data_IF_528887570103
#
_entry.id   IF_528887570103
#
_cell.length_a   1.000
_cell.length_b   1.000
_cell.length_c   1.000
_cell.angle_alpha   90.00
_cell.angle_beta   90.00
_cell.angle_gamma   90.00
#
_symmetry.space_group_name_H-M   'P 1'
#
loop_
_entity.id
_entity.type
_entity.pdbx_description
1 polymer ?
#
# COMPACT_ATOMS: atom_id res chain seq x y z
N UNK A 1 20.64 -37.62 15.92
CA UNK A 1 19.66 -36.89 14.23
C UNK A 1 19.45 -35.64 14.76
N UNK A 2 19.75 -35.15 13.94
CA UNK A 2 19.36 -33.16 14.21
C UNK A 2 17.95 -33.76 13.95
N UNK A 3 16.63 -32.91 15.19
CA UNK A 3 15.84 -32.62 14.99
C UNK A 3 14.88 -32.08 13.51
N UNK A 4 14.31 -32.79 12.89
CA UNK A 4 13.71 -32.34 12.28
C UNK A 4 13.04 -31.12 12.02
N UNK A 5 13.06 -30.23 12.02
CA UNK A 5 12.43 -29.02 12.09
C UNK A 5 11.05 -28.58 11.02
N UNK A 6 10.14 -27.87 12.15
CA UNK A 6 9.29 -28.41 10.94
C UNK A 6 8.18 -26.79 10.29
N UNK A 7 8.43 -26.49 8.80
CA UNK A 7 7.69 -25.52 8.46
C UNK A 7 7.20 -24.67 9.25
N UNK A 8 6.41 -24.83 10.09
CA UNK A 8 5.13 -23.99 10.99
C UNK A 8 6.39 -23.62 12.14
N UNK A 9 6.97 -24.24 12.86
CA UNK A 9 8.13 -23.93 13.88
C UNK A 9 9.01 -22.70 13.22
N UNK A 10 9.81 -23.11 12.31
CA UNK A 10 10.83 -22.08 11.14
C UNK A 10 9.50 -21.13 10.85
N UNK A 11 8.86 -21.09 10.29
CA UNK A 11 7.77 -20.09 10.47
C UNK A 11 7.85 -18.63 11.47
N UNK A 12 6.88 -18.90 12.66
CA UNK A 12 6.99 -18.54 13.58
C UNK A 12 8.77 -17.86 14.14
N UNK A 13 9.60 -18.41 14.35
CA UNK A 13 10.93 -18.18 14.25
C UNK A 13 11.37 -17.07 13.44
N UNK A 14 10.95 -17.13 12.14
CA UNK A 14 11.55 -16.30 11.24
C UNK A 14 10.31 -15.06 11.56
N UNK A 15 8.82 -14.97 12.24
CA UNK A 15 8.27 -14.14 11.96
C UNK A 15 8.75 -13.17 13.35
N UNK A 16 8.98 -14.02 14.25
CA UNK A 16 9.65 -13.02 15.82
C UNK A 16 11.13 -12.38 14.98
N UNK A 17 11.98 -13.17 14.28
CA UNK A 17 12.89 -12.30 13.76
C UNK A 17 12.97 -11.10 13.11
N UNK A 18 11.75 -11.10 12.18
CA UNK A 18 11.18 -10.04 11.35
C UNK A 18 10.33 -8.69 12.36
N UNK A 19 9.97 -9.20 13.60
CA UNK A 19 9.25 -8.42 14.04
C UNK A 19 10.22 -7.35 14.66
N UNK A 20 11.24 -7.95 15.27
CA UNK A 20 12.35 -7.06 16.20
C UNK A 20 13.56 -6.60 14.61
N UNK A 21 13.04 -6.76 13.24
CA UNK A 21 13.81 -5.27 12.25
C UNK A 21 13.06 -3.93 12.26
N UNK A 22 13.34 -3.00 12.09
CA UNK A 22 12.73 -1.42 11.49
C UNK A 22 11.76 -1.47 10.34
N UNK A 23 11.42 -2.83 10.39
CA UNK A 23 10.37 -2.85 9.72
C UNK A 23 8.95 -2.22 9.41
N UNK A 24 8.05 -1.16 8.87
CA UNK A 24 6.66 -0.89 9.25
C UNK A 24 5.72 -1.62 9.45
N UNK A 25 4.89 -0.77 10.28
CA UNK A 25 3.93 -1.00 11.08
C UNK A 25 2.86 -2.53 9.94
N UNK A 26 2.99 -2.13 9.04
CA UNK A 26 1.93 -2.15 7.78
C UNK A 26 2.28 -3.77 6.96
N UNK A 27 3.82 -4.00 6.91
CA UNK A 27 4.91 -4.75 6.44
C UNK A 27 4.89 -5.88 7.69
N UNK A 28 5.05 -5.58 9.05
CA UNK A 28 4.77 -6.34 10.17
C UNK A 28 3.51 -7.06 10.02
N UNK A 29 2.43 -6.14 9.65
CA UNK A 29 1.18 -6.86 10.06
C UNK A 29 0.95 -7.87 8.95
N UNK A 30 1.58 -7.28 7.10
CA UNK A 30 1.35 -8.19 6.64
C UNK A 30 2.36 -10.41 6.83
N UNK A 31 3.18 -9.99 7.45
CA UNK A 31 3.83 -10.69 7.65
C UNK A 31 2.91 -11.89 8.63
N UNK A 32 2.77 -11.40 9.81
CA UNK A 32 2.06 -11.87 10.73
C UNK A 32 0.99 -12.62 10.02
N UNK A 33 -0.38 -12.00 9.04
CA UNK A 33 -1.58 -12.69 8.56
C UNK A 33 -1.25 -13.89 7.64
N UNK A 34 0.15 -13.56 6.58
CA UNK A 34 0.03 -14.54 6.33
C UNK A 34 0.71 -15.18 7.20
N UNK A 35 1.72 -15.48 8.01
CA UNK A 35 2.58 -16.74 8.71
C UNK A 35 1.53 -17.30 9.38
N UNK A 36 0.65 -16.91 10.02
CA UNK A 36 -0.66 -17.43 11.10
C UNK A 36 -2.09 -17.65 10.29
N UNK A 37 -2.13 -16.93 8.94
CA UNK A 37 -3.49 -17.61 8.55
C UNK A 37 -3.40 -18.30 7.11
N UNK A 38 -2.18 -18.67 6.94
CA UNK A 38 -2.07 -19.22 6.00
C UNK A 38 -0.63 -20.61 5.76
N UNK A 39 0.47 -19.46 6.66
CA UNK A 39 1.71 -20.84 5.66
C UNK A 39 1.57 -21.67 6.95
N UNK A 40 1.36 -21.38 8.08
CA UNK A 40 1.54 -22.20 9.70
C UNK A 40 0.52 -23.10 9.51
N UNK A 41 -0.87 -23.15 9.42
CA UNK A 41 -1.87 -23.54 9.02
C UNK A 41 -1.60 -25.10 8.00
N UNK A 42 -1.35 -24.75 7.01
CA UNK A 42 -0.84 -25.60 5.42
C UNK A 42 0.37 -26.22 6.02
N UNK A 43 1.45 -25.88 6.58
CA UNK A 43 2.68 -26.57 6.46
C UNK A 43 2.94 -27.37 8.20
N UNK A 44 1.79 -27.46 8.70
CA UNK A 44 1.98 -27.84 9.95
C UNK A 44 2.74 -29.08 10.34
N UNK A 45 2.25 -30.11 9.11
CA UNK A 45 3.23 -31.65 9.37
C UNK A 45 4.20 -32.19 8.81
N UNK A 46 4.63 -30.66 8.06
CA UNK A 46 6.02 -30.78 6.66
C UNK A 46 6.94 -30.51 7.13
N UNK A 47 8.12 -30.86 7.29
CA UNK A 47 9.42 -30.99 7.63
C UNK A 47 10.05 -30.21 6.75
N UNK A 48 10.97 -28.97 6.97
CA UNK A 48 11.92 -28.01 6.13
C UNK A 48 12.57 -29.17 5.13
N UNK A 49 13.36 -30.26 5.29
CA UNK A 49 13.91 -30.75 4.33
C UNK A 49 13.05 -31.99 3.33
N UNK A 50 11.54 -31.63 3.73
CA UNK A 50 10.75 -32.53 2.68
C UNK A 50 9.48 -31.97 2.20
N UNK A 51 9.53 -30.37 2.25
CA UNK A 51 9.01 -29.35 1.53
C UNK A 51 9.79 -29.41 -0.25
N UNK A 52 8.46 -29.99 -0.95
CA UNK A 52 9.03 -29.98 -1.96
C UNK A 52 8.14 -29.37 -3.25
N UNK A 53 8.40 -28.83 -4.07
CA UNK A 53 8.30 -27.45 -4.92
C UNK A 53 6.61 -27.88 -5.66
N UNK A 54 5.64 -29.07 -5.53
CA UNK A 54 4.90 -29.40 -5.92
C UNK A 54 3.94 -29.02 -4.70
N UNK A 55 3.94 -29.53 -3.56
CA UNK A 55 3.64 -29.09 -2.36
C UNK A 55 3.24 -27.63 -2.07
N UNK A 56 4.42 -26.51 -2.68
CA UNK A 56 4.52 -25.68 -2.57
C UNK A 56 3.10 -24.74 -3.88
N UNK A 57 2.83 -25.62 -4.82
CA UNK A 57 2.18 -25.17 -6.04
C UNK A 57 0.82 -25.38 -5.24
N UNK A 58 0.56 -26.77 -4.74
CA UNK A 58 -0.73 -27.26 -4.64
C UNK A 58 -1.05 -25.89 -3.24
N UNK A 59 -0.12 -24.99 -2.58
CA UNK A 59 -0.79 -24.28 -1.40
C UNK A 59 -1.19 -22.88 -2.46
N UNK A 60 -0.45 -22.23 -3.63
CA UNK A 60 -1.03 -21.32 -4.78
C UNK A 60 -2.45 -22.08 -4.94
N UNK A 61 -2.41 -23.30 -5.53
CA UNK A 61 -3.83 -23.38 -6.04
C UNK A 61 -4.94 -23.41 -5.32
N UNK A 62 -4.48 -23.70 -3.83
CA UNK A 62 -5.80 -23.57 -2.89
C UNK A 62 -5.86 -22.37 -2.44
N UNK A 63 -5.02 -21.70 -2.34
CA UNK A 63 -5.33 -20.16 -2.08
C UNK A 63 -6.02 -19.18 -3.46
N UNK A 64 -6.08 -19.83 -4.94
CA UNK A 64 -6.89 -19.57 -6.01
C UNK A 64 -7.86 -19.89 -5.53
N UNK A 65 -8.55 -20.98 -5.49
CA UNK A 65 -9.62 -21.74 -5.41
C UNK A 65 -10.43 -21.42 -3.92
N UNK A 66 -9.91 -20.56 -2.79
CA UNK A 66 -10.37 -19.64 -2.03
C UNK A 66 -10.65 -18.44 -2.30
N UNK A 67 -10.74 -17.79 -3.75
CA UNK A 67 -10.37 -16.91 -4.27
C UNK A 67 -9.95 -15.15 -3.80
N UNK A 68 -8.67 -15.60 -3.83
CA UNK A 68 -7.22 -14.82 -3.47
C UNK A 68 -7.31 -14.51 -4.94
N UNK A 69 -6.84 -13.16 -4.90
CA UNK A 69 -6.10 -12.15 -6.09
C UNK A 69 -4.95 -12.45 -6.56
N UNK A 70 -4.61 -13.25 -7.64
CA UNK A 70 -3.25 -13.76 -8.35
C UNK A 70 -2.22 -12.40 -7.71
N UNK A 71 -2.28 -11.30 -7.47
CA UNK A 71 -1.49 -10.40 -7.23
C UNK A 71 -1.04 -10.33 -5.16
N UNK A 72 -2.42 -11.03 -4.74
CA UNK A 72 -2.63 -11.58 -3.27
C UNK A 72 -1.24 -12.56 -2.86
N UNK A 73 -1.63 -14.00 -3.67
CA UNK A 73 -0.92 -15.10 -3.72
C UNK A 73 0.30 -14.50 -4.16
N UNK A 74 0.79 -13.53 -5.23
CA UNK A 74 2.41 -13.26 -5.45
C UNK A 74 2.37 -12.61 -4.33
N UNK A 75 2.20 -11.55 -3.76
CA UNK A 75 2.71 -11.03 -2.18
C UNK A 75 3.13 -12.15 -1.41
N UNK A 76 2.25 -13.48 -1.05
CA UNK A 76 2.30 -14.38 0.15
C UNK A 76 3.80 -15.08 -0.90
N UNK A 77 3.84 -15.66 -2.03
CA UNK A 77 4.81 -16.44 -2.34
C UNK A 77 6.37 -15.33 -1.92
N UNK A 78 6.23 -14.19 -2.25
CA UNK A 78 7.39 -13.50 -1.84
C UNK A 78 7.78 -13.44 -0.47
N UNK A 79 7.21 -13.60 0.55
CA UNK A 79 6.83 -14.11 1.93
C UNK A 79 7.67 -15.04 2.00
N UNK A 80 6.75 -16.29 1.55
CA UNK A 80 7.22 -17.38 1.73
C UNK A 80 8.90 -18.20 1.19
N UNK A 81 9.07 -17.24 0.32
CA UNK A 81 10.43 -17.36 -0.55
C UNK A 81 11.19 -17.03 0.34
N UNK A 82 11.00 -15.50 0.93
CA UNK A 82 12.05 -14.75 1.84
C UNK A 82 12.36 -15.80 3.10
N UNK A 83 11.35 -16.53 3.10
CA UNK A 83 11.52 -17.24 4.82
C UNK A 83 11.73 -18.66 4.40
N UNK A 84 12.06 -19.32 2.97
CA UNK A 84 12.81 -20.59 3.15
C UNK A 84 14.00 -20.15 2.67
N UNK A 85 14.45 -19.01 2.03
CA UNK A 85 15.63 -17.77 1.43
C UNK A 85 16.66 -18.31 3.10
N UNK A 86 15.89 -17.41 4.09
CA UNK A 86 16.68 -17.69 5.44
C UNK A 86 16.46 -18.96 5.92
N UNK A 87 15.73 -20.10 5.84
CA UNK A 87 16.12 -21.15 6.41
C UNK A 87 17.01 -22.04 5.13
N UNK A 88 17.54 -21.49 4.22
CA UNK A 88 18.33 -22.12 3.59
C UNK A 88 19.87 -21.66 3.81
N UNK A 89 20.24 -20.26 4.48
CA UNK A 89 21.32 -19.32 4.84
C UNK A 89 21.74 -20.30 6.51
N UNK A 90 20.27 -20.50 7.14
CA UNK A 90 21.03 -21.10 8.45
C UNK A 90 21.45 -22.48 8.39
N UNK A 91 21.24 -23.09 6.98
CA UNK A 91 21.59 -24.63 6.55
C UNK A 91 20.71 -25.29 6.91
N UNK A 92 19.42 -25.08 7.44
CA UNK A 92 17.83 -26.43 7.44
C UNK A 92 17.33 -26.81 6.06
N UNK A 93 17.71 -25.76 5.11
CA UNK A 93 16.85 -26.58 3.47
C UNK A 93 18.45 -26.58 2.61
N UNK A 94 18.57 -27.20 1.93
CA UNK A 94 19.44 -27.21 1.18
C UNK A 94 18.81 -26.48 -0.57
N UNK A 95 17.71 -26.26 -0.80
CA UNK A 95 17.05 -25.67 -2.48
C UNK A 95 15.55 -25.18 -1.44
N UNK A 96 15.65 -24.00 -2.26
CA UNK A 96 14.25 -23.39 -1.93
C UNK A 96 13.59 -24.02 -2.66
N UNK A 97 12.33 -24.83 -2.17
CA UNK A 97 11.41 -25.09 -3.47
C UNK A 97 10.55 -23.56 -4.27
N UNK A 98 9.98 -22.69 -3.54
CA UNK A 98 9.68 -21.85 -3.55
C UNK A 98 10.24 -20.70 -4.78
N UNK A 99 11.53 -20.99 -4.70
CA UNK A 99 12.29 -20.05 -5.78
C UNK A 99 11.96 -20.65 -7.41
N UNK A 100 12.09 -22.20 -7.03
CA UNK A 100 11.31 -22.65 -8.45
C UNK A 100 10.22 -22.02 -9.24
N UNK A 101 9.55 -21.70 -8.83
CA UNK A 101 7.93 -21.79 -9.32
C UNK A 101 8.29 -19.44 -9.60
N UNK A 102 7.54 -19.71 -10.81
CA UNK A 102 7.57 -18.66 -11.37
C UNK A 102 6.23 -17.91 -11.61
N UNK A 103 5.96 -17.32 -10.63
CA UNK A 103 4.56 -16.51 -10.31
C UNK A 103 5.04 -15.09 -10.85
N UNK A 104 4.15 -14.98 -11.86
CA UNK A 104 4.03 -13.62 -12.51
C UNK A 104 3.24 -12.89 -11.77
N UNK A 105 3.77 -11.12 -10.98
CA UNK A 105 2.76 -10.03 -10.91
C UNK A 105 1.80 -10.12 -12.36
N UNK A 106 0.45 -9.97 -11.62
CA UNK A 106 -0.55 -9.17 -13.39
C UNK A 106 -0.52 -8.04 -12.93
N UNK A 107 0.26 -7.40 -13.76
CA UNK A 107 -0.18 -5.85 -14.07
C UNK A 107 -1.30 -5.14 -13.93
N UNK A 108 -2.11 -4.49 -13.46
CA UNK A 108 -3.75 -4.56 -12.98
C UNK A 108 -4.26 -4.58 -14.57
N UNK A 109 -5.04 -5.01 -14.53
CA UNK A 109 -6.39 -4.84 -15.97
C UNK A 109 -6.17 -3.57 -16.49
N UNK A 110 -6.34 -3.02 -17.87
CA UNK A 110 -6.43 -1.84 -18.37
C UNK A 110 -6.88 -0.28 -17.34
N UNK A 111 -6.17 0.42 -17.43
CA UNK A 111 -6.08 1.62 -16.38
C UNK A 111 -7.39 2.35 -17.00
N UNK A 112 -8.12 2.31 -15.93
CA UNK A 112 -9.70 3.03 -16.41
C UNK A 112 -9.51 4.50 -16.42
N UNK A 113 -9.04 5.05 -17.75
CA UNK A 113 -8.72 6.70 -17.11
C UNK A 113 -9.85 7.72 -17.24
N UNK A 114 -9.58 8.69 -16.34
CA UNK A 114 -10.80 9.34 -16.45
C UNK A 114 -10.19 10.55 -17.26
N UNK A 115 -11.68 10.89 -17.93
CA UNK A 115 -11.12 11.90 -19.10
C UNK A 115 -11.29 13.54 -18.52
N UNK A 116 -10.74 14.34 -18.84
CA UNK A 116 -10.80 15.89 -18.20
C UNK A 116 -11.94 16.83 -17.78
N UNK A 117 -13.58 16.19 -18.72
CA UNK A 117 -14.50 16.52 -18.65
C UNK A 117 -15.37 15.94 -16.86
N UNK A 118 -14.84 14.82 -16.64
CA UNK A 118 -14.98 13.80 -15.75
C UNK A 118 -14.03 14.64 -14.42
N UNK A 119 -13.31 15.01 -14.34
CA UNK A 119 -12.07 15.26 -13.48
C UNK A 119 -13.10 16.66 -12.96
N UNK A 120 -13.16 17.40 -13.73
CA UNK A 120 -14.18 18.52 -13.00
C UNK A 120 -15.35 18.03 -12.03
N UNK A 121 -16.01 17.23 -12.62
CA UNK A 121 -17.39 16.84 -11.80
C UNK A 121 -16.63 16.00 -10.84
N UNK A 122 -15.48 15.17 -10.56
CA UNK A 122 -14.71 14.71 -9.45
C UNK A 122 -14.37 15.66 -8.29
N UNK A 123 -13.99 16.94 -8.83
CA UNK A 123 -13.47 17.91 -8.16
C UNK A 123 -14.58 18.79 -6.93
N UNK A 124 -15.66 18.70 -8.12
CA UNK A 124 -16.86 19.75 -7.51
C UNK A 124 -17.43 18.49 -6.06
N UNK A 125 -17.52 17.55 -6.51
CA UNK A 125 -17.72 16.39 -5.15
C UNK A 125 -16.72 16.45 -3.70
N UNK A 126 -15.71 16.32 -4.12
CA UNK A 126 -14.66 16.03 -3.44
C UNK A 126 -14.70 17.69 -2.76
N UNK A 127 -15.40 18.59 -3.17
CA UNK A 127 -15.39 19.85 -2.03
C UNK A 127 -16.77 19.74 -1.47
N UNK A 128 -17.64 19.30 -1.92
CA UNK A 128 -19.26 19.32 -1.69
C UNK A 128 -18.73 18.09 0.11
N UNK A 129 -17.70 17.26 0.04
CA UNK A 129 -17.46 16.18 0.70
C UNK A 129 -16.37 17.01 1.73
N UNK A 130 -15.83 17.91 1.41
CA UNK A 130 -15.23 19.24 2.77
C UNK A 130 -13.14 18.14 2.10
N UNK A 131 -13.22 17.71 1.27
CA UNK A 131 -11.95 16.92 0.79
C UNK A 131 -11.20 17.53 -0.16
N UNK A 132 -11.61 18.35 -0.51
CA UNK A 132 -10.84 18.94 -1.38
C UNK A 132 -9.43 19.47 -1.42
N UNK A 133 -8.99 19.94 -0.40
CA UNK A 133 -7.44 20.67 -0.20
C UNK A 133 -6.78 19.23 -0.67
N UNK A 134 -6.62 18.19 0.45
CA UNK A 134 -6.01 16.38 0.43
C UNK A 134 -6.30 15.96 -0.82
N UNK A 135 -7.23 15.47 -1.46
CA UNK A 135 -7.56 15.37 -2.62
C UNK A 135 -7.06 15.65 -4.04
N UNK A 136 -7.58 17.03 -4.13
CA UNK A 136 -7.10 17.58 -5.02
C UNK A 136 -5.05 17.71 -5.15
N UNK A 137 -4.31 17.80 -3.99
CA UNK A 137 -2.91 17.98 -3.98
C UNK A 137 -2.50 16.46 -4.35
N UNK A 138 -3.36 15.13 -3.78
CA UNK A 138 -2.90 14.20 -4.04
C UNK A 138 -3.06 13.79 -5.77
N UNK A 139 -3.84 14.49 -5.86
CA UNK A 139 -3.99 14.56 -7.41
C UNK A 139 -3.16 15.07 -8.58
N UNK A 140 -2.86 16.42 -8.14
CA UNK A 140 -1.85 16.98 -8.98
C UNK A 140 -0.66 17.65 -8.64
N UNK A 141 0.08 16.96 -7.50
CA UNK A 141 1.21 17.20 -7.29
C UNK A 141 1.87 16.17 -7.18
N UNK A 142 1.14 14.81 -6.97
CA UNK A 142 1.76 13.26 -7.13
C UNK A 142 2.18 12.88 -5.64
N UNK A 143 1.64 13.55 -5.09
CA UNK A 143 1.57 13.02 -3.38
C UNK A 143 1.30 11.65 -3.29
N UNK A 144 1.91 10.73 -2.60
CA UNK A 144 1.02 9.84 -2.13
C UNK A 144 -0.03 9.55 -1.65
N UNK A 145 -1.09 9.05 -1.43
CA UNK A 145 -1.50 9.12 -0.09
C UNK A 145 -1.27 8.94 1.30
N UNK A 146 -0.02 8.19 1.72
CA UNK A 146 0.39 8.08 3.03
C UNK A 146 1.07 9.52 3.18
N UNK A 147 1.87 10.15 2.15
CA UNK A 147 2.59 11.49 2.28
C UNK A 147 1.65 12.79 2.56
N UNK A 148 0.26 12.34 1.99
CA UNK A 148 -0.75 13.43 2.21
C UNK A 148 -1.54 13.13 3.56
N UNK A 149 -1.34 12.69 3.99
CA UNK A 149 -1.88 12.18 5.56
C UNK A 149 -1.10 12.44 6.56
N UNK A 150 -0.07 12.15 6.26
CA UNK A 150 1.36 12.58 7.35
C UNK A 150 2.21 13.76 7.43
N UNK A 151 1.34 14.97 6.15
CA UNK A 151 2.24 15.58 5.70
C UNK A 151 2.22 16.40 6.92
N UNK A 152 3.32 17.23 7.39
CA UNK A 152 3.47 18.68 8.29
C UNK A 152 3.68 19.38 7.79
N UNK A 153 3.26 21.07 8.45
CA UNK A 153 4.05 21.99 7.96
C UNK A 153 5.62 22.49 7.98
N UNK A 154 6.41 21.89 8.52
CA UNK A 154 7.58 21.38 8.45
C UNK A 154 8.31 21.04 7.28
N UNK A 155 7.33 20.42 6.59
CA UNK A 155 7.77 19.99 5.16
C UNK A 155 7.09 20.78 4.13
N UNK A 156 6.59 22.02 4.28
CA UNK A 156 6.87 23.02 3.21
C UNK A 156 7.88 24.32 3.60
N UNK A 157 8.81 23.86 2.40
CA UNK A 157 9.49 25.28 2.29
C UNK A 157 8.92 26.37 1.40
N UNK A 158 8.44 27.41 1.74
CA UNK A 158 7.38 28.62 1.42
C UNK A 158 8.27 29.70 0.60
N UNK A 159 9.61 29.97 0.59
CA UNK A 159 10.63 30.39 -0.53
C UNK A 159 10.82 30.07 -1.13
N UNK A 160 10.88 28.80 -1.40
CA UNK A 160 11.43 27.93 -2.31
C UNK A 160 9.72 27.15 -3.11
N UNK A 161 8.60 27.53 -2.71
CA UNK A 161 7.55 27.17 -2.95
C UNK A 161 7.68 25.43 -3.29
N UNK A 162 8.10 24.52 -2.37
CA UNK A 162 8.06 23.15 -2.45
C UNK A 162 8.26 22.22 -1.27
N UNK A 163 7.66 20.93 -1.48
CA UNK A 163 7.40 20.46 -0.60
C UNK A 163 8.51 19.54 -0.25
N UNK A 164 9.27 19.55 0.98
CA UNK A 164 10.46 18.64 0.94
C UNK A 164 10.01 17.26 2.15
N UNK A 165 9.69 16.03 1.03
CA UNK A 165 9.37 14.46 1.72
C UNK A 165 10.91 13.57 1.73
N UNK A 166 10.75 13.39 2.30
CA UNK A 166 11.84 12.33 2.74
C UNK A 166 12.92 11.77 1.97
N UNK A 167 12.88 11.69 1.05
CA UNK A 167 13.78 10.86 -0.19
C UNK A 167 13.19 12.17 -1.52
N UNK A 168 12.39 12.78 -1.32
CA UNK A 168 12.47 14.01 -2.60
C UNK A 168 11.54 15.08 -2.08
N UNK A 169 11.49 15.83 -3.39
CA UNK A 169 10.83 17.29 -3.49
C UNK A 169 10.11 17.35 -4.54
N UNK A 170 9.26 17.93 -3.77
CA UNK A 170 8.29 18.55 -5.49
C UNK A 170 7.75 19.91 -5.33
N UNK A 171 8.14 20.46 -6.37
CA UNK A 171 7.73 21.88 -6.82
C UNK A 171 6.39 22.02 -6.85
N UNK A 172 5.71 23.00 -6.20
CA UNK A 172 4.13 23.19 -6.00
C UNK A 172 3.99 24.36 -7.17
N UNK A 173 2.67 24.16 -7.74
CA UNK A 173 2.10 25.27 -8.77
C UNK A 173 1.59 26.44 -7.81
N UNK A 174 0.98 27.57 -8.51
CA UNK A 174 0.45 28.14 -7.42
C UNK A 174 -0.80 28.27 -7.39
N UNK A 175 -1.50 27.18 -7.69
CA UNK A 175 -2.66 26.47 -7.59
C UNK A 175 -2.61 26.11 -6.32
N UNK A 176 -1.84 25.05 -5.98
CA UNK A 176 -1.17 24.26 -5.08
C UNK A 176 -1.15 24.61 -3.89
N UNK A 177 0.27 25.73 -3.83
CA UNK A 177 0.69 26.92 -3.03
C UNK A 177 -1.03 27.73 -2.90
N UNK A 178 -1.80 28.25 -3.23
CA UNK A 178 -2.73 28.68 -3.05
C UNK A 178 -3.79 27.56 -1.98
N UNK A 179 -3.85 26.51 -2.38
CA UNK A 179 -4.62 25.66 -0.91
C UNK A 179 -3.83 25.65 -0.17
N UNK A 180 -2.70 25.67 0.01
CA UNK A 180 -1.84 24.96 1.31
C UNK A 180 -1.67 26.42 2.12
N UNK A 181 -1.96 27.53 1.20
CA UNK A 181 -2.21 28.84 2.28
C UNK A 181 -3.44 28.92 2.42
N UNK A 182 -4.25 28.31 1.84
CA UNK A 182 -6.10 28.76 2.28
C UNK A 182 -5.96 27.61 3.74
N UNK A 183 -5.34 26.90 3.82
CA UNK A 183 -5.41 25.40 4.79
C UNK A 183 -4.81 25.90 5.97
N UNK A 184 -3.28 26.39 5.77
CA UNK A 184 -2.65 27.14 6.99
C UNK A 184 -3.97 28.19 7.90
N UNK A 185 -4.38 28.79 7.11
CA UNK A 185 -5.08 29.84 7.62
C UNK A 185 -6.50 29.78 8.01
N UNK A 186 -6.99 28.72 7.99
CA UNK A 186 -8.04 27.78 8.47
C UNK A 186 -7.74 26.99 9.78
N UNK A 187 -6.65 26.25 10.03
CA UNK A 187 -6.00 25.47 11.25
C UNK A 187 -4.52 25.83 11.12
N UNK A 188 -4.38 27.42 12.15
CA UNK A 188 -3.17 27.66 11.99
C UNK A 188 -1.90 26.83 13.26
N UNK A 189 -2.64 26.47 13.97
CA UNK A 189 -2.31 25.61 15.34
C UNK A 189 -1.66 24.08 15.12
N UNK A 190 -2.59 23.60 13.97
CA UNK A 190 -2.38 22.06 13.56
C UNK A 190 -0.80 22.11 13.05
N UNK A 191 -0.31 20.96 13.97
CA UNK A 191 1.37 20.97 12.86
C UNK A 191 1.34 20.16 11.70
N UNK A 192 0.22 19.45 11.74
CA UNK A 192 -0.79 18.57 10.05
C UNK A 192 -1.19 19.40 9.43
N UNK A 193 -0.93 19.12 7.70
CA UNK A 193 -1.10 20.14 6.89
C UNK A 193 -2.87 19.87 6.66
N UNK A 194 -3.49 18.69 6.43
CA UNK A 194 -4.76 18.36 6.03
C UNK A 194 -5.32 17.61 7.69
N UNK A 195 -6.37 18.36 7.61
CA UNK A 195 -7.47 17.89 8.92
C UNK A 195 -8.52 17.35 7.87
N UNK A 196 -9.69 16.22 8.43
CA UNK A 196 -10.96 16.21 8.03
C UNK A 196 -11.78 16.97 8.53
N UNK A 197 -12.27 17.91 7.44
CA UNK A 197 -13.71 18.99 7.70
C UNK A 197 -14.66 18.53 8.93
N UNK A 198 -14.95 17.80 9.02
CA UNK A 198 -15.84 16.89 9.80
C UNK A 198 -15.76 16.52 11.39
N UNK A 199 -14.29 15.76 11.27
CA UNK A 199 -13.82 15.56 12.88
C UNK A 199 -12.76 16.63 12.94
N UNK A 200 -12.06 17.50 12.46
CA UNK A 200 -11.15 18.37 13.06
C UNK A 200 -9.75 17.11 12.94
N UNK A 201 -9.65 16.61 12.87
CA UNK A 201 -8.39 15.16 13.40
C UNK A 201 -7.79 15.14 11.40
N UNK A 202 -6.55 14.23 12.17
CA UNK A 202 -5.67 14.15 10.55
C UNK A 202 -6.64 12.77 10.33
N UNK A 203 -6.27 12.79 8.72
CA UNK A 203 -7.24 11.59 7.79
C UNK A 203 -6.81 10.10 8.22
N UNK A 204 -7.41 9.49 8.47
CA UNK A 204 -7.42 7.72 8.14
C UNK A 204 -6.83 7.14 6.70
N UNK A 205 -6.23 6.39 6.62
CA UNK A 205 -6.07 5.87 5.14
C UNK A 205 -7.72 5.68 4.88
N UNK A 206 -8.42 4.98 5.71
CA UNK A 206 -9.50 4.67 5.29
C UNK A 206 -10.93 5.32 5.30
N UNK A 207 -10.43 6.72 5.58
CA UNK A 207 -11.58 7.55 5.82
C UNK A 207 -11.22 8.45 4.25
N UNK A 208 -10.29 8.23 4.03
CA UNK A 208 -9.73 9.05 2.87
C UNK A 208 -10.16 8.66 1.29
N UNK A 209 -10.07 7.00 1.75
CA UNK A 209 -10.39 5.81 0.51
C UNK A 209 -12.07 6.23 0.29
N UNK A 210 -13.02 6.12 2.16
CA UNK A 210 -14.07 6.31 2.36
C UNK A 210 -14.74 7.81 0.99
N UNK A 211 -14.03 8.58 1.72
CA UNK A 211 -14.47 9.97 0.61
C UNK A 211 -13.98 9.81 -1.14
N UNK A 212 -12.82 9.40 -0.70
CA UNK A 212 -12.41 9.56 -2.43
C UNK A 212 -13.84 8.64 -3.53
N UNK A 213 -14.27 6.98 -2.34
CA UNK A 213 -15.02 6.42 -3.33
C UNK A 213 -16.28 6.96 -3.60
N UNK A 214 -16.66 7.70 -2.68
CA UNK A 214 -18.07 8.33 -2.32
C UNK A 214 -18.09 9.16 -3.21
N UNK A 215 -17.57 10.46 -3.78
CA UNK A 215 -17.25 11.71 -4.75
C UNK A 215 -16.90 10.70 -6.45
N UNK A 216 -16.76 9.69 -6.39
CA UNK A 216 -16.54 8.62 -7.25
C UNK A 216 -17.70 8.56 -7.51
N UNK A 217 -18.51 7.84 -6.85
CA UNK A 217 -20.23 7.64 -6.82
C UNK A 217 -20.89 8.45 -7.01
N UNK A 218 -20.69 9.38 -6.49
CA UNK A 218 -21.67 10.79 -6.58
C UNK A 218 -21.41 11.71 -7.75
N UNK A 219 -20.18 11.49 -8.36
CA UNK A 219 -19.49 11.92 -9.77
C UNK A 219 -20.59 10.84 -10.70
N UNK A 220 -20.74 10.02 -10.83
CA UNK A 220 -21.04 8.77 -11.50
C UNK A 220 -19.87 8.46 -12.24
N UNK A 221 -18.74 8.36 -11.53
CA UNK A 221 -17.27 8.31 -12.15
C UNK A 221 -17.36 6.49 -11.66
N UNK A 222 -16.13 5.84 -13.09
CA UNK A 222 -15.94 4.14 -12.61
C UNK A 222 -15.11 4.47 -11.25
N UNK A 223 -15.19 2.93 -10.07
CA UNK A 223 -14.50 3.43 -9.51
C UNK A 223 -13.01 3.07 -9.48
N UNK A 224 -12.71 3.85 -9.32
CA UNK A 224 -11.11 3.95 -9.82
C UNK A 224 -10.06 4.04 -8.34
N UNK A 225 -8.85 3.72 -8.39
CA UNK A 225 -8.11 3.98 -7.17
C UNK A 225 -7.47 5.59 -7.03
N UNK A 226 -6.92 6.19 -6.02
CA UNK A 226 -6.31 7.50 -5.88
C UNK A 226 -5.05 7.72 -6.97
N UNK A 227 -4.63 6.34 -7.22
CA UNK A 227 -3.58 6.12 -8.06
C UNK A 227 -3.31 6.14 -9.47
N UNK A 228 -4.79 5.59 -9.93
CA UNK A 228 -5.03 5.27 -11.45
C UNK A 228 -5.55 7.24 -11.65
N UNK A 229 -6.12 7.59 -10.30
CA UNK A 229 -6.65 9.14 -10.67
C UNK A 229 -5.67 10.06 -11.53
N UNK A 230 -4.38 9.84 -10.28
CA UNK A 230 -3.17 10.77 -9.98
C UNK A 230 -2.39 10.20 -11.97
N UNK A 231 -2.58 9.42 -12.01
CA UNK A 231 -1.93 8.81 -13.35
C UNK A 231 -2.95 9.32 -14.71
N UNK A 232 -4.80 9.71 -14.54
CA UNK A 232 -4.96 10.37 -15.81
C UNK A 232 -4.53 11.73 -15.15
N UNK A 233 -4.90 12.78 -14.21
CA UNK A 233 -4.31 13.73 -14.35
C UNK A 233 -3.32 14.00 -14.95
N UNK A 234 -2.16 13.30 -14.84
CA UNK A 234 -1.17 13.94 -15.29
C UNK A 234 -0.96 13.72 -16.95
N UNK A 235 -1.66 13.04 -17.62
CA UNK A 235 -1.90 12.81 -18.74
C UNK A 235 -2.75 13.83 -19.39
N UNK A 236 -3.68 14.90 -18.74
CA UNK A 236 -4.03 15.76 -18.91
C UNK A 236 -3.70 17.17 -18.47
N UNK A 237 -2.42 17.20 -18.16
CA UNK A 237 -1.26 18.55 -17.60
C UNK A 237 -2.28 19.92 -17.03
N UNK A 238 -2.81 18.83 -15.79
CA UNK A 238 -3.89 19.57 -14.77
C UNK A 238 -2.70 20.57 -13.65
#
# INVERSE_FOLDING_TARGET
MPEEKMVSEWALEWLEKQMQRGLSLKTKGSYRQWIYQRIVPEFSDVALNELTVEQVQDFYESLAGVGLSQNSIWCGHLILRRLLDEAGCEGLLKINPAAELKLSYQAAQEQKVIRRGQIKRYLEEIEKLGAYPILYMILTSGLRQGEAISLRWAAFDVEAQRLCLRRRWIQLTPAQSRILNMVSQKNPQSAVVFLDAQTCQPYTEHRLYYLHRKALTQARLPQISLRQLQASAKEMSL
#
